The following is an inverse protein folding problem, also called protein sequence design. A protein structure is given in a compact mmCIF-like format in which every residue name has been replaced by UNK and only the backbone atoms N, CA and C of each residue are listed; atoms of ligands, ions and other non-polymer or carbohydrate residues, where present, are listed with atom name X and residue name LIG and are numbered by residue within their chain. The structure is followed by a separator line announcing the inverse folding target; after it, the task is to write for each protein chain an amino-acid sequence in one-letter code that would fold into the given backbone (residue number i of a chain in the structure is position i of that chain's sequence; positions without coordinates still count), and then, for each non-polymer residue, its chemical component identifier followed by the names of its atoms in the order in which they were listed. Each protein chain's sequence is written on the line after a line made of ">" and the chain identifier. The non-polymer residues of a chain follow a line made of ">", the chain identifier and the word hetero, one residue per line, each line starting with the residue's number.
data_IF_554711038416
#
_entry.id   IF_554711038416
#
_cell.length_a   1.000
_cell.length_b   1.000
_cell.length_c   1.000
_cell.angle_alpha   90.00
_cell.angle_beta   90.00
_cell.angle_gamma   90.00
#
_symmetry.space_group_name_H-M   'P 1'
#
loop_
_entity.id
_entity.type
_entity.pdbx_description
1 polymer ?
#
# COMPACT_ATOMS: atom_id res chain seq x y z
N UNK A 1 9.81 -59.42 63.75
CA UNK A 1 8.72 -60.04 64.89
C UNK A 1 8.55 -58.69 65.53
N UNK A 2 7.40 -58.29 65.29
CA UNK A 2 7.12 -57.10 66.44
C UNK A 2 6.44 -55.99 65.44
N UNK A 3 5.73 -55.99 64.59
CA UNK A 3 4.44 -55.14 65.19
C UNK A 3 4.31 -54.28 65.77
N UNK A 4 3.78 -52.91 64.61
CA UNK A 4 2.55 -52.30 64.49
C UNK A 4 1.93 -51.48 65.56
N UNK A 5 2.04 -50.14 65.53
CA UNK A 5 1.03 -49.37 65.76
C UNK A 5 1.02 -47.87 65.11
N UNK A 6 -0.55 -47.95 64.75
CA UNK A 6 -1.23 -47.18 63.56
C UNK A 6 -1.42 -45.17 64.07
N UNK A 7 -0.88 -44.63 63.21
CA UNK A 7 -0.82 -42.63 63.58
C UNK A 7 -2.04 -42.90 62.30
N UNK A 8 -2.69 -42.51 62.75
CA UNK A 8 -4.38 -41.90 61.47
C UNK A 8 -4.23 -40.55 60.94
N UNK A 9 -4.09 -40.82 60.27
CA UNK A 9 -3.96 -39.72 59.50
C UNK A 9 -5.74 -38.78 59.05
N UNK A 10 -5.46 -38.36 59.99
CA UNK A 10 -6.81 -37.57 60.06
C UNK A 10 -6.50 -36.25 59.28
N UNK A 11 -6.98 -36.47 57.78
CA UNK A 11 -7.34 -34.77 57.20
C UNK A 11 -7.92 -34.17 57.48
N UNK A 12 -7.48 -33.16 57.73
CA UNK A 12 -8.34 -31.60 57.73
C UNK A 12 -8.79 -31.18 56.42
N UNK A 13 -10.34 -31.03 56.45
CA UNK A 13 -10.88 -30.61 54.98
C UNK A 13 -10.78 -29.01 55.27
N UNK A 14 -9.99 -28.54 54.48
CA UNK A 14 -9.68 -27.34 54.36
C UNK A 14 -11.23 -26.76 54.10
N UNK A 15 -12.05 -25.12 55.03
CA UNK A 15 -12.98 -25.09 55.24
C UNK A 15 -13.08 -24.15 53.24
N UNK A 16 -14.28 -24.90 53.04
CA UNK A 16 -15.47 -24.36 51.52
C UNK A 16 -15.83 -23.08 51.82
N UNK A 17 -15.19 -22.10 51.80
CA UNK A 17 -15.45 -20.95 51.68
C UNK A 17 -16.83 -20.76 50.89
N UNK A 18 -17.79 -20.69 51.15
CA UNK A 18 -18.90 -20.43 50.15
C UNK A 18 -18.66 -19.48 49.00
N UNK A 19 -19.00 -19.77 48.02
CA UNK A 19 -19.10 -19.08 46.48
C UNK A 19 -19.91 -17.52 46.84
N UNK A 20 -21.13 -17.48 48.11
CA UNK A 20 -21.32 -16.12 48.38
C UNK A 20 -20.38 -15.24 49.38
N UNK A 21 -19.38 -15.70 49.97
CA UNK A 21 -17.98 -15.19 50.67
C UNK A 21 -17.08 -14.32 49.43
N UNK A 22 -17.09 -15.39 48.35
CA UNK A 22 -16.31 -14.60 47.36
C UNK A 22 -16.94 -13.47 46.76
N UNK A 23 -18.25 -13.61 46.24
CA UNK A 23 -19.30 -12.90 46.08
C UNK A 23 -19.66 -11.48 46.97
N UNK A 24 -19.63 -11.47 48.44
CA UNK A 24 -19.17 -10.38 49.17
C UNK A 24 -18.27 -9.53 49.15
N UNK A 25 -16.98 -10.13 48.68
CA UNK A 25 -15.56 -9.40 48.46
C UNK A 25 -15.70 -8.56 46.68
N UNK A 26 -16.80 -8.77 46.41
CA UNK A 26 -16.81 -8.30 44.87
C UNK A 26 -17.87 -6.58 45.46
N UNK A 27 -18.12 -7.27 46.88
CA UNK A 27 -19.12 -5.64 46.90
C UNK A 27 -18.23 -4.65 48.01
N UNK A 28 -16.74 -4.98 47.55
CA UNK A 28 -16.15 -4.36 48.16
C UNK A 28 -16.00 -2.64 48.15
N UNK A 29 -16.32 -1.62 48.63
CA UNK A 29 -15.89 -0.66 48.16
C UNK A 29 -14.92 -0.40 46.83
N UNK A 30 -15.13 0.58 45.91
CA UNK A 30 -13.83 0.58 45.00
C UNK A 30 -12.30 0.94 45.56
N UNK A 31 -11.05 0.37 45.66
CA UNK A 31 -10.30 0.40 46.24
C UNK A 31 -9.97 2.09 45.46
N UNK A 32 -9.72 3.35 46.32
CA UNK A 32 -9.33 4.75 45.95
C UNK A 32 -8.40 4.71 45.02
N UNK A 33 -8.86 5.00 43.61
CA UNK A 33 -7.83 4.76 42.70
C UNK A 33 -6.76 5.97 43.25
N UNK A 34 -5.53 5.34 43.41
CA UNK A 34 -4.31 6.24 43.98
C UNK A 34 -4.88 7.49 42.43
N UNK A 35 -4.60 8.49 43.39
CA UNK A 35 -4.74 10.13 42.35
C UNK A 35 -3.66 10.05 42.07
N UNK A 36 -3.36 9.69 40.97
CA UNK A 36 -2.14 10.25 39.81
C UNK A 36 -2.77 11.13 38.62
N UNK A 37 -1.90 12.52 39.58
CA UNK A 37 -1.86 13.86 38.45
C UNK A 37 -0.93 13.54 37.68
N UNK A 38 -0.87 12.88 37.02
CA UNK A 38 0.15 12.48 35.60
C UNK A 38 -0.22 13.88 34.90
N UNK A 39 0.63 14.75 34.57
CA UNK A 39 0.76 16.12 34.22
C UNK A 39 0.72 16.03 32.76
N UNK A 40 -0.54 16.52 31.99
CA UNK A 40 -0.79 16.21 30.53
C UNK A 40 0.39 16.65 29.80
N UNK A 41 0.79 15.87 28.58
CA UNK A 41 2.22 16.36 27.92
C UNK A 41 2.03 18.28 26.97
N UNK A 42 2.72 18.73 26.83
CA UNK A 42 2.39 19.93 26.99
C UNK A 42 1.47 20.48 25.45
N UNK A 43 0.61 21.19 26.42
CA UNK A 43 -0.15 21.84 24.95
C UNK A 43 -1.52 21.00 24.90
N UNK A 44 -1.55 19.72 25.81
CA UNK A 44 -3.11 18.85 26.14
C UNK A 44 -3.44 19.62 27.14
N UNK A 45 -4.35 19.69 26.74
CA UNK A 45 -5.84 20.16 27.68
C UNK A 45 -7.37 19.24 28.27
N UNK A 46 -7.60 19.31 29.08
CA UNK A 46 -8.96 18.69 29.27
C UNK A 46 -10.12 19.18 28.44
N UNK A 47 -10.71 17.86 27.79
CA UNK A 47 -12.08 17.91 27.53
C UNK A 47 -12.84 17.04 27.91
N UNK A 48 -14.40 17.78 28.09
CA UNK A 48 -15.33 17.15 28.55
C UNK A 48 -15.98 16.49 27.84
N UNK A 49 -16.35 15.03 27.85
CA UNK A 49 -16.81 14.68 26.96
C UNK A 49 -18.43 13.67 27.95
N UNK A 50 -19.44 13.38 27.05
CA UNK A 50 -20.05 12.15 27.71
C UNK A 50 -19.52 10.85 28.62
N UNK A 51 -18.49 10.40 28.32
CA UNK A 51 -17.81 9.18 28.46
C UNK A 51 -16.87 9.54 29.66
N UNK A 52 -16.42 10.61 29.92
CA UNK A 52 -15.29 11.35 30.78
C UNK A 52 -14.47 12.12 30.09
N UNK A 53 -13.26 12.54 31.14
CA UNK A 53 -12.66 13.58 30.54
C UNK A 53 -11.39 12.60 29.20
N UNK A 54 -11.46 13.47 28.40
CA UNK A 54 -10.49 12.83 27.23
C UNK A 54 -8.99 14.15 27.28
N UNK A 55 -8.07 13.55 26.82
CA UNK A 55 -6.70 14.92 27.28
C UNK A 55 -6.60 15.19 25.28
N UNK A 56 -6.65 16.07 24.80
CA UNK A 56 -6.44 17.12 23.86
C UNK A 56 -6.05 18.17 23.55
N UNK A 57 -4.93 18.25 22.33
CA UNK A 57 -4.39 19.55 21.88
C UNK A 57 -4.80 19.93 20.64
N UNK A 58 -4.95 20.91 20.26
CA UNK A 58 -5.57 21.78 18.87
C UNK A 58 -4.53 22.79 18.51
N UNK A 59 -4.02 22.79 17.36
CA UNK A 59 -3.11 24.16 16.98
C UNK A 59 -4.30 24.27 15.58
N UNK A 60 -4.00 25.31 15.27
CA UNK A 60 -4.49 26.03 13.97
C UNK A 60 -3.37 26.45 13.35
N UNK A 61 -2.68 26.20 11.89
CA UNK A 61 -1.33 26.28 11.03
C UNK A 61 -1.97 27.16 10.49
N UNK A 62 -0.92 28.14 10.11
CA UNK A 62 -1.11 28.96 8.84
C UNK A 62 -0.77 28.37 7.74
N UNK A 63 -1.85 27.88 6.57
CA UNK A 63 -1.33 27.44 5.84
C UNK A 63 -1.43 27.66 4.32
N UNK A 64 -0.96 27.94 3.37
CA UNK A 64 -1.63 28.72 1.85
C UNK A 64 -2.54 27.53 1.57
N UNK A 65 -3.27 27.81 0.45
CA UNK A 65 -4.18 27.24 -0.18
C UNK A 65 -3.63 26.12 -0.99
N UNK A 66 -3.74 24.77 -0.70
CA UNK A 66 -3.12 23.38 -1.40
C UNK A 66 -3.88 23.75 -2.70
N UNK A 67 -3.04 23.18 -3.64
CA UNK A 67 -3.48 23.77 -4.85
C UNK A 67 -2.50 22.24 -5.80
N UNK A 68 -3.62 21.03 -6.06
CA UNK A 68 -4.90 21.31 -5.95
C UNK A 68 -5.21 21.07 -4.75
N UNK A 69 -6.14 21.34 -4.55
CA UNK A 69 -7.22 21.06 -3.38
C UNK A 69 -7.75 19.78 -3.28
N UNK A 70 -7.40 19.02 -1.91
CA UNK A 70 -8.12 17.64 -1.57
C UNK A 70 -9.34 17.82 -1.20
N UNK A 71 -9.76 18.66 -0.83
CA UNK A 71 -11.53 18.72 -0.17
C UNK A 71 -11.51 18.57 0.78
N UNK A 72 -12.97 18.51 1.45
CA UNK A 72 -12.96 18.04 2.70
C UNK A 72 -12.39 16.68 3.44
N UNK A 73 -11.61 16.82 3.49
CA UNK A 73 -10.94 15.11 4.04
C UNK A 73 -10.06 15.45 4.98
N UNK A 74 -10.24 14.25 6.57
CA UNK A 74 -9.73 14.58 7.61
C UNK A 74 -8.22 13.26 7.55
N UNK A 75 -7.34 13.98 7.70
CA UNK A 75 -5.75 13.29 7.52
C UNK A 75 -5.48 12.40 8.92
N UNK A 76 -5.68 11.03 8.98
CA UNK A 76 -5.44 10.62 10.27
C UNK A 76 -4.37 9.89 10.11
N UNK A 77 -3.69 9.62 11.84
CA UNK A 77 -2.39 8.60 11.67
C UNK A 77 -2.48 8.49 13.77
N UNK A 78 -2.59 7.33 13.95
CA UNK A 78 -2.16 7.04 15.49
C UNK A 78 -1.05 6.12 15.82
N UNK A 79 -0.61 6.24 17.02
CA UNK A 79 0.46 5.78 17.75
C UNK A 79 -0.35 4.81 18.33
N UNK A 80 0.22 3.25 18.94
CA UNK A 80 -0.06 2.40 19.57
C UNK A 80 0.78 1.45 19.80
N UNK A 81 0.46 1.05 21.05
CA UNK A 81 1.13 -0.03 21.99
C UNK A 81 1.73 -1.01 21.06
N UNK A 82 1.63 -1.43 20.13
CA UNK A 82 2.19 -2.72 19.68
C UNK A 82 1.69 -2.68 17.86
N UNK A 83 2.16 -3.60 17.22
CA UNK A 83 2.38 -3.25 15.60
C UNK A 83 1.25 -4.77 15.21
N UNK A 84 0.85 -5.49 16.19
CA UNK A 84 0.11 -6.90 15.58
C UNK A 84 -1.43 -6.69 15.49
N UNK A 85 -1.74 -5.62 16.05
CA UNK A 85 -3.22 -5.22 15.60
C UNK A 85 -4.52 -6.02 16.90
N UNK A 86 -3.88 -7.05 17.71
CA UNK A 86 -4.57 -7.93 18.19
C UNK A 86 -5.57 -7.19 19.40
N UNK A 87 -6.22 -7.52 20.02
CA UNK A 87 -7.20 -7.29 21.32
C UNK A 87 -6.48 -6.26 22.70
N UNK A 88 -5.14 -6.70 22.98
CA UNK A 88 -4.66 -6.01 23.64
C UNK A 88 -3.65 -4.75 23.01
N UNK A 89 -3.71 -4.40 21.53
CA UNK A 89 -2.99 -2.96 21.59
C UNK A 89 -3.99 -1.80 21.81
N UNK A 90 -3.10 -1.18 22.38
CA UNK A 90 -4.29 0.05 22.31
C UNK A 90 -3.93 1.17 21.60
N UNK A 91 -4.41 2.16 20.76
CA UNK A 91 -4.06 3.44 20.50
C UNK A 91 -3.64 4.24 21.45
N UNK A 92 -2.42 5.05 21.51
CA UNK A 92 -2.63 6.07 22.97
C UNK A 92 -2.21 7.51 22.48
N UNK A 93 -2.22 7.28 21.11
CA UNK A 93 -2.40 9.43 20.71
C UNK A 93 -2.94 8.94 18.96
N UNK A 94 -3.65 9.79 18.38
CA UNK A 94 -4.17 9.66 17.18
C UNK A 94 -4.15 11.38 16.63
N UNK A 95 -4.05 11.87 15.83
CA UNK A 95 -4.11 12.66 15.38
C UNK A 95 -4.68 13.13 13.98
N UNK A 96 -5.26 14.14 13.75
CA UNK A 96 -6.32 14.21 13.05
C UNK A 96 -5.99 15.95 12.28
N UNK A 97 -5.76 15.93 11.18
CA UNK A 97 -5.21 17.08 10.52
C UNK A 97 -6.75 17.58 9.26
N UNK A 98 -7.14 18.74 9.49
CA UNK A 98 -8.35 19.31 8.55
C UNK A 98 -8.08 20.44 7.86
N UNK A 99 -8.39 20.58 6.76
CA UNK A 99 -8.54 22.04 5.85
C UNK A 99 -9.33 22.49 6.60
N UNK A 100 -9.40 23.85 6.46
CA UNK A 100 -10.05 24.85 7.03
C UNK A 100 -10.29 26.34 6.50
N UNK A 101 -11.17 27.02 6.62
CA UNK A 101 -10.90 28.99 6.19
C UNK A 101 -9.84 29.20 5.84
N UNK A 102 -9.34 29.28 7.34
CA UNK A 102 -7.96 30.22 8.22
C UNK A 102 -6.96 29.08 8.05
N UNK A 103 -6.43 28.03 7.56
CA UNK A 103 -5.29 26.83 7.31
C UNK A 103 -5.84 25.08 7.63
N UNK A 104 -5.03 24.96 8.66
CA UNK A 104 -4.69 23.82 8.62
C UNK A 104 -5.44 23.31 10.55
N UNK A 105 -6.41 22.54 10.52
CA UNK A 105 -6.55 22.25 12.02
C UNK A 105 -6.12 21.21 12.46
N UNK A 106 -5.08 21.26 13.25
CA UNK A 106 -4.50 19.63 13.69
C UNK A 106 -5.07 19.61 15.19
N UNK A 107 -6.01 18.51 15.63
CA UNK A 107 -6.13 18.09 16.68
C UNK A 107 -5.52 16.60 16.88
N UNK A 108 -4.92 16.45 17.86
CA UNK A 108 -4.46 15.48 18.58
C UNK A 108 -4.85 14.85 20.38
N UNK A 109 -5.18 13.88 20.05
CA UNK A 109 -6.15 13.08 20.83
C UNK A 109 -4.51 12.20 21.98
N UNK A 110 -4.52 12.06 22.98
CA UNK A 110 -3.45 11.15 24.36
C UNK A 110 -4.47 10.44 25.04
N UNK A 111 -4.17 9.23 25.55
CA UNK A 111 -4.57 8.62 26.20
C UNK A 111 -3.87 8.47 27.48
N UNK A 112 -4.05 8.89 28.60
CA UNK A 112 -3.22 9.49 29.55
C UNK A 112 -3.46 7.87 30.40
N UNK A 113 -4.41 7.66 30.80
CA UNK A 113 -4.54 5.97 30.94
C UNK A 113 -5.66 5.60 30.47
N UNK A 114 -5.58 3.66 30.54
CA UNK A 114 -6.99 3.19 29.87
C UNK A 114 -7.92 3.27 29.97
N UNK A 115 -8.14 3.62 31.20
CA UNK A 115 -9.49 4.28 31.74
C UNK A 115 -10.08 5.05 30.75
N UNK A 116 -9.65 5.55 30.61
CA UNK A 116 -10.03 7.49 29.46
C UNK A 116 -10.34 7.03 28.04
N UNK A 117 -10.32 5.28 27.51
CA UNK A 117 -10.48 5.38 26.32
C UNK A 117 -11.57 5.94 25.95
N UNK A 118 -12.52 5.42 26.30
CA UNK A 118 -14.19 6.09 26.01
C UNK A 118 -13.94 7.22 25.71
N UNK A 119 -13.83 8.12 26.16
CA UNK A 119 -13.32 9.45 26.33
C UNK A 119 -13.01 10.11 24.76
N UNK A 120 -11.54 9.46 25.27
CA UNK A 120 -10.80 9.61 24.07
C UNK A 120 -11.40 8.96 22.89
N UNK A 121 -11.89 8.12 22.71
CA UNK A 121 -12.38 7.22 21.21
C UNK A 121 -13.87 8.29 20.75
N UNK A 122 -14.71 8.94 21.74
CA UNK A 122 -15.63 9.54 21.53
C UNK A 122 -15.14 11.01 20.99
N UNK A 123 -14.30 11.65 21.30
CA UNK A 123 -13.53 13.01 21.43
C UNK A 123 -12.86 12.85 20.02
N UNK A 124 -12.38 11.59 19.67
CA UNK A 124 -11.66 11.15 18.32
C UNK A 124 -12.93 11.15 17.26
N UNK A 125 -13.92 10.46 17.56
CA UNK A 125 -15.16 10.71 16.47
C UNK A 125 -15.60 11.66 16.29
N UNK A 126 -15.70 12.77 17.29
CA UNK A 126 -16.25 13.91 16.78
C UNK A 126 -15.43 14.77 16.29
N UNK A 127 -14.37 14.50 16.15
CA UNK A 127 -13.28 15.54 15.38
C UNK A 127 -13.07 14.79 13.81
N UNK A 128 -13.42 13.75 13.74
CA UNK A 128 -13.44 13.30 12.36
C UNK A 128 -15.08 13.41 11.05
N UNK A 129 -16.20 13.45 12.22
CA UNK A 129 -17.73 14.18 12.38
C UNK A 129 -17.73 14.79 10.59
N UNK A 130 -16.84 16.03 10.83
CA UNK A 130 -17.49 17.34 9.76
C UNK A 130 -16.26 16.95 8.50
N UNK A 131 -15.66 15.41 8.42
CA UNK A 131 -15.39 15.40 7.09
C UNK A 131 -16.27 15.04 6.12
N UNK A 132 -15.82 15.04 4.73
CA UNK A 132 -16.59 14.29 3.91
C UNK A 132 -16.07 12.75 3.78
N UNK A 133 -14.58 12.93 3.91
CA UNK A 133 -13.63 11.42 3.32
C UNK A 133 -12.32 12.10 4.38
N UNK A 134 -11.78 10.22 4.50
CA UNK A 134 -10.53 10.32 5.40
C UNK A 134 -9.36 9.73 4.60
N UNK A 135 -8.45 10.25 5.03
CA UNK A 135 -6.73 10.14 4.35
C UNK A 135 -6.09 9.21 5.00
N UNK A 136 -5.69 8.42 4.96
CA UNK A 136 -4.00 7.81 6.02
C UNK A 136 -3.46 7.17 4.73
N UNK A 137 -1.87 7.06 5.76
CA UNK A 137 -1.32 6.22 5.30
C UNK A 137 -1.00 4.69 5.85
N UNK A 138 -0.99 3.63 4.78
CA UNK A 138 -1.33 2.63 5.33
C UNK A 138 -2.36 2.39 6.32
N UNK A 139 -2.96 2.79 6.79
CA UNK A 139 -4.25 3.12 8.23
C UNK A 139 -5.64 2.24 7.72
N UNK A 140 -5.54 2.34 6.40
CA UNK A 140 -6.70 0.79 5.82
C UNK A 140 -6.21 -0.79 6.13
N UNK A 141 -5.18 -0.88 6.67
CA UNK A 141 -4.75 -2.26 7.06
C UNK A 141 -3.92 -2.29 8.64
N UNK A 142 -3.71 -0.92 9.07
CA UNK A 142 -3.43 -0.68 10.37
C UNK A 142 -4.39 0.04 11.47
N UNK A 143 -4.23 1.47 11.32
CA UNK A 143 -4.95 2.55 12.21
C UNK A 143 -6.40 2.22 12.05
N UNK A 144 -7.11 1.79 11.39
CA UNK A 144 -8.64 2.10 11.14
C UNK A 144 -9.48 0.69 11.59
N UNK A 145 -8.34 -0.78 11.40
CA UNK A 145 -9.30 -2.24 12.37
C UNK A 145 -8.69 -2.06 13.77
N UNK A 146 -7.49 -1.61 14.16
CA UNK A 146 -7.68 -0.86 15.52
C UNK A 146 -8.46 -0.37 15.95
N UNK A 147 -8.38 1.16 15.46
CA UNK A 147 -9.53 1.89 16.05
C UNK A 147 -11.20 1.18 16.31
N UNK A 148 -11.05 0.59 14.99
CA UNK A 148 -12.27 -0.20 15.11
C UNK A 148 -12.62 -1.46 15.92
N UNK A 149 -11.38 -1.96 16.46
CA UNK A 149 -11.25 -2.81 17.27
C UNK A 149 -11.90 -2.62 19.43
N UNK A 150 -10.89 -1.86 19.04
CA UNK A 150 -11.13 -0.80 20.18
C UNK A 150 -12.46 0.12 20.88
N UNK A 151 -13.20 0.72 19.28
CA UNK A 151 -14.60 1.39 19.80
C UNK A 151 -15.63 0.07 20.31
N UNK A 152 -15.35 -1.32 19.57
CA UNK A 152 -15.88 -2.17 20.16
C UNK A 152 -15.97 -2.49 21.81
N UNK A 153 -14.54 -2.89 21.98
CA UNK A 153 -14.10 -3.02 23.13
C UNK A 153 -14.39 -2.24 24.45
N UNK A 154 -14.52 -0.98 23.56
CA UNK A 154 -15.30 0.41 24.81
C UNK A 154 -16.17 -0.02 24.74
N UNK A 155 -17.20 -0.34 24.05
CA UNK A 155 -18.51 -0.59 24.00
C UNK A 155 -19.42 0.48 23.58
N UNK A 156 -18.29 1.42 22.48
CA UNK A 156 -19.23 2.29 22.13
C UNK A 156 -20.20 2.51 21.40
N UNK A 157 -21.31 3.34 21.24
CA UNK A 157 -22.78 3.42 20.81
C UNK A 157 -22.36 3.39 19.06
N UNK A 158 -23.10 2.20 18.41
CA UNK A 158 -23.14 2.26 16.84
C UNK A 158 -21.82 1.81 16.18
N UNK A 159 -21.84 1.80 15.12
CA UNK A 159 -20.24 1.21 14.38
C UNK A 159 -19.34 2.27 14.17
N UNK A 160 -18.25 2.21 14.20
CA UNK A 160 -17.09 3.30 13.94
C UNK A 160 -16.72 3.02 12.12
N UNK A 161 -17.93 3.96 11.64
CA UNK A 161 -18.19 4.47 10.61
C UNK A 161 -17.61 5.64 10.22
N UNK A 162 -16.57 5.45 8.88
CA UNK A 162 -16.33 6.75 8.20
C UNK A 162 -16.88 6.88 6.68
N UNK A 163 -16.57 7.77 6.23
CA UNK A 163 -16.95 7.58 5.00
C UNK A 163 -15.96 7.44 3.80
N UNK A 164 -15.55 8.14 2.41
CA UNK A 164 -14.98 7.22 1.60
C UNK A 164 -13.49 7.53 2.13
N UNK A 165 -12.90 6.28 2.03
CA UNK A 165 -11.11 6.02 2.27
C UNK A 165 -10.06 5.86 1.47
N UNK A 166 -9.72 6.79 1.41
CA UNK A 166 -8.11 6.60 0.87
C UNK A 166 -6.70 6.82 1.30
N UNK A 167 -6.06 5.63 1.26
CA UNK A 167 -5.14 5.13 1.71
C UNK A 167 -3.96 5.33 0.42
N UNK A 168 -3.46 6.95 1.31
CA UNK A 168 -2.00 7.37 0.09
C UNK A 168 -0.80 6.75 0.01
N UNK A 169 -0.72 5.57 0.62
CA UNK A 169 0.57 4.58 0.99
C UNK A 169 -0.19 3.68 -0.85
N UNK A 170 -0.92 3.62 -1.12
CA UNK A 170 -1.75 2.61 -2.07
C UNK A 170 -1.52 4.05 -3.64
N UNK A 171 -1.81 4.70 -3.51
CA UNK A 171 -1.45 5.87 -4.73
C UNK A 171 -0.25 6.17 -4.51
N UNK A 172 0.95 6.27 -3.41
CA UNK A 172 2.41 6.36 -3.71
C UNK A 172 2.94 5.03 -4.41
N UNK A 173 2.30 3.85 -4.34
CA UNK A 173 3.02 2.86 -4.66
C UNK A 173 2.25 2.83 -6.11
N UNK A 174 1.81 3.40 -6.34
CA UNK A 174 1.10 3.27 -7.65
C UNK A 174 1.58 4.15 -8.74
N UNK A 175 2.53 5.35 -8.41
CA UNK A 175 3.12 6.39 -8.87
C UNK A 175 4.28 6.57 -8.63
N UNK A 176 4.89 6.38 -7.51
CA UNK A 176 5.94 6.20 -6.86
C UNK A 176 7.20 5.17 -7.11
N UNK A 177 6.71 4.08 -6.88
CA UNK A 177 7.05 3.01 -7.03
C UNK A 177 8.89 2.52 -7.59
N UNK A 178 8.56 3.02 -8.84
CA UNK A 178 9.48 3.02 -9.61
C UNK A 178 10.76 3.65 -9.47
N UNK A 179 10.66 4.82 -9.11
CA UNK A 179 11.71 5.93 -8.36
C UNK A 179 12.17 5.68 -6.72
N UNK A 180 11.25 5.44 -5.96
CA UNK A 180 11.43 5.00 -4.52
C UNK A 180 11.98 3.58 -3.95
N UNK A 181 13.41 3.41 -3.58
CA UNK A 181 13.87 2.52 -3.08
C UNK A 181 12.74 1.88 -1.57
N UNK A 182 12.32 2.61 -1.16
CA UNK A 182 11.18 2.38 0.18
C UNK A 182 9.77 3.06 -0.45
N UNK A 183 9.01 2.64 0.62
CA UNK A 183 7.80 3.64 0.07
C UNK A 183 7.05 3.90 1.76
N UNK A 184 8.04 3.82 2.78
CA UNK A 184 8.39 4.72 4.33
C UNK A 184 7.42 5.67 3.84
N UNK A 185 6.63 6.53 5.27
CA UNK A 185 6.25 8.26 5.27
C UNK A 185 7.45 8.97 5.20
N UNK A 186 8.59 8.71 6.10
CA UNK A 186 9.68 9.26 5.97
C UNK A 186 10.54 9.20 4.56
N UNK A 187 10.42 8.49 4.21
CA UNK A 187 10.94 8.31 2.64
C UNK A 187 10.17 9.19 1.71
N UNK A 188 9.43 9.18 1.84
CA UNK A 188 8.30 10.42 0.85
C UNK A 188 8.29 11.24 1.25
N UNK A 189 8.28 11.99 2.67
CA UNK A 189 8.53 13.29 2.83
C UNK A 189 9.92 13.25 2.34
N UNK A 190 11.27 12.91 2.63
CA UNK A 190 12.56 13.59 1.93
C UNK A 190 12.58 13.31 0.09
N UNK A 191 12.09 12.36 -0.36
CA UNK A 191 11.96 12.08 -1.83
C UNK A 191 10.84 12.83 -2.43
N UNK A 192 9.78 13.02 -2.07
CA UNK A 192 8.76 13.44 -2.78
C UNK A 192 8.04 14.95 -2.50
N UNK A 193 8.45 15.25 -0.71
CA UNK A 193 8.18 16.46 -0.61
C UNK A 193 9.12 17.78 -0.23
N UNK A 194 10.70 16.82 -0.17
CA UNK A 194 11.83 17.75 -0.14
C UNK A 194 11.68 17.86 1.52
N UNK A 195 11.08 17.44 2.27
CA UNK A 195 11.32 17.40 4.03
C UNK A 195 12.11 16.50 4.73
N UNK A 196 12.87 16.83 5.21
CA UNK A 196 13.81 15.95 6.17
C UNK A 196 13.43 16.19 7.43
N UNK A 197 12.87 15.25 7.80
CA UNK A 197 12.69 15.03 9.62
C UNK A 197 14.04 15.19 10.29
N UNK A 198 13.86 15.74 11.51
CA UNK A 198 14.94 15.28 12.44
C UNK A 198 14.33 14.89 13.54
N UNK A 199 14.05 13.68 13.64
CA UNK A 199 13.58 12.37 14.35
C UNK A 199 14.42 11.55 15.39
N UNK A 200 14.61 11.97 16.54
CA UNK A 200 15.07 11.98 17.33
C UNK A 200 14.66 10.27 18.16
N UNK A 201 12.81 9.98 17.92
CA UNK A 201 12.83 8.35 18.27
C UNK A 201 12.49 7.84 17.01
N UNK A 202 13.36 6.64 17.05
CA UNK A 202 12.61 5.73 16.17
C UNK A 202 11.57 5.26 16.60
N UNK A 203 10.95 4.89 15.73
CA UNK A 203 9.21 4.29 15.92
C UNK A 203 9.21 3.03 16.07
N UNK A 204 10.18 1.91 16.49
CA UNK A 204 10.17 1.13 17.20
C UNK A 204 10.04 1.13 18.61
N UNK A 205 10.58 2.74 19.29
CA UNK A 205 10.77 2.51 20.72
C UNK A 205 9.38 3.69 21.02
N UNK A 206 8.60 3.72 20.67
CA UNK A 206 7.27 5.20 20.49
C UNK A 206 6.52 4.52 21.48
N UNK A 207 6.16 3.05 21.30
CA UNK A 207 5.31 1.94 22.39
C UNK A 207 6.02 2.02 23.95
N UNK A 208 7.10 2.15 23.71
CA UNK A 208 8.02 1.78 24.89
C UNK A 208 8.11 3.51 26.00
N UNK A 209 8.42 4.41 25.06
CA UNK A 209 7.87 5.51 25.21
C UNK A 209 6.67 5.89 26.51
N UNK A 210 5.34 5.60 25.64
CA UNK A 210 3.72 5.35 26.59
C UNK A 210 3.95 4.40 27.53
N UNK A 211 4.62 3.07 27.67
CA UNK A 211 4.80 2.71 28.69
C UNK A 211 5.64 3.02 29.48
N UNK A 212 6.55 4.09 29.86
CA UNK A 212 7.45 4.40 30.98
C UNK A 212 6.85 5.55 30.94
N UNK A 213 5.77 6.16 30.50
CA UNK A 213 4.57 7.37 30.95
C UNK A 213 3.69 6.73 32.03
N UNK A 214 3.11 5.44 31.39
CA UNK A 214 2.14 4.65 32.47
C UNK A 214 2.96 4.46 33.92
N UNK A 215 4.27 4.40 33.38
CA UNK A 215 4.73 3.49 34.93
C UNK A 215 5.51 5.00 35.40
N UNK A 216 5.80 5.80 35.39
CA UNK A 216 6.70 6.52 36.25
C UNK A 216 6.34 8.42 35.71
N UNK A 217 5.33 8.62 34.84
CA UNK A 217 5.05 9.65 34.24
C UNK A 217 6.16 10.20 33.27
N UNK A 218 7.07 9.95 32.61
CA UNK A 218 8.56 10.45 32.28
C UNK A 218 7.55 10.76 30.62
N UNK A 219 8.02 11.90 30.32
CA UNK A 219 7.63 13.08 29.11
C UNK A 219 8.58 12.86 28.24
N UNK A 220 9.65 12.54 28.84
CA UNK A 220 10.47 12.99 27.52
C UNK A 220 10.73 12.41 25.99
N UNK A 221 10.41 10.70 25.94
CA UNK A 221 10.21 10.53 24.83
C UNK A 221 8.76 10.27 24.42
N UNK A 222 8.19 10.77 25.08
CA UNK A 222 6.37 10.54 24.88
C UNK A 222 6.05 11.90 24.00
N UNK A 223 6.49 13.39 24.27
CA UNK A 223 6.45 14.37 23.43
C UNK A 223 7.13 14.34 22.29
N UNK A 224 8.29 13.27 22.31
CA UNK A 224 8.99 13.38 20.68
C UNK A 224 8.01 12.57 20.01
N UNK A 225 6.94 11.24 20.41
CA UNK A 225 6.27 10.64 19.94
C UNK A 225 5.15 11.40 19.29
N UNK A 226 4.79 12.32 20.60
CA UNK A 226 3.30 13.09 20.22
C UNK A 226 3.17 13.66 18.79
N UNK A 227 4.90 14.33 19.05
CA UNK A 227 5.29 15.85 17.48
C UNK A 227 5.17 14.96 16.36
N UNK A 228 6.15 13.87 16.71
CA UNK A 228 5.92 12.33 15.09
C UNK A 228 4.54 12.48 14.71
N UNK A 229 3.61 12.09 15.53
CA UNK A 229 2.14 12.03 15.33
C UNK A 229 1.68 12.95 14.38
N UNK A 230 1.70 14.08 15.00
CA UNK A 230 1.70 15.66 14.50
C UNK A 230 2.15 15.46 13.40
N UNK A 231 3.22 15.44 12.85
CA UNK A 231 3.71 15.73 11.89
C UNK A 231 3.00 15.18 10.61
N UNK A 232 2.96 14.16 11.39
CA UNK A 232 2.10 12.83 10.44
C UNK A 232 1.37 13.41 9.35
N UNK A 233 0.51 13.55 10.30
CA UNK A 233 -0.80 14.05 9.41
C UNK A 233 -0.51 15.48 9.19
N UNK A 234 -0.01 16.25 8.94
CA UNK A 234 0.50 17.45 8.24
C UNK A 234 1.12 17.04 7.11
N UNK A 235 2.25 16.25 7.05
CA UNK A 235 2.42 15.55 5.79
C UNK A 235 1.86 15.06 5.23
N UNK A 236 0.73 13.92 5.56
CA UNK A 236 -0.09 13.46 4.92
C UNK A 236 -1.23 14.51 3.49
N UNK A 237 -1.36 15.87 4.61
CA UNK A 237 -2.06 17.05 3.85
C UNK A 237 -1.69 17.37 2.23
N UNK A 238 -0.37 17.73 2.56
CA UNK A 238 0.79 17.99 1.35
C UNK A 238 1.11 17.18 0.11
N UNK A 239 0.83 15.67 0.99
CA UNK A 239 1.63 14.43 0.00
C UNK A 239 0.17 14.56 -0.54
N UNK A 240 -1.16 14.44 -0.19
CA UNK A 240 -2.47 14.26 -1.21
C UNK A 240 -2.33 15.24 -1.78
N UNK A 241 -2.25 16.66 -1.90
CA UNK A 241 -2.46 17.39 -2.75
C UNK A 241 -1.07 17.34 -3.58
N UNK A 242 0.04 17.03 -3.13
CA UNK A 242 0.71 16.08 -4.38
C UNK A 242 0.76 15.30 -5.42
N UNK A 243 -0.06 14.34 -4.52
CA UNK A 243 -0.62 13.31 -5.33
C UNK A 243 -1.60 13.83 -6.34
N UNK A 244 -2.48 14.57 -6.32
CA UNK A 244 -3.35 15.11 -6.74
C UNK A 244 -2.76 15.59 -8.10
N UNK A 245 -2.06 16.57 -8.26
CA UNK A 245 -1.15 16.75 -8.86
C UNK A 245 -0.99 16.14 -10.15
N UNK A 246 0.08 14.91 -9.41
CA UNK A 246 0.58 13.74 -10.84
C UNK A 246 -0.70 12.87 -11.15
N UNK A 247 -1.47 12.73 -10.46
CA UNK A 247 -2.56 12.28 -10.58
C UNK A 247 -3.59 12.82 -12.15
N UNK A 248 -3.51 14.57 -12.14
CA UNK A 248 -3.80 15.02 -13.07
C UNK A 248 -3.48 15.72 -14.19
N UNK A 249 -1.65 14.66 -13.80
CA UNK A 249 -0.73 14.98 -14.69
C UNK A 249 0.04 16.21 -15.16
N UNK A 250 -0.07 17.34 -14.06
CA UNK A 250 0.33 18.50 -13.88
C UNK A 250 1.34 18.85 -13.36
N UNK A 251 2.73 17.30 -13.35
CA UNK A 251 3.89 17.69 -12.79
C UNK A 251 4.84 17.43 -13.76
N UNK A 252 4.98 19.04 -14.16
CA UNK A 252 5.90 19.41 -15.33
C UNK A 252 7.15 18.23 -15.79
N UNK A 253 7.61 17.61 -14.61
CA UNK A 253 8.99 17.13 -15.16
C UNK A 253 8.68 15.14 -15.14
N UNK A 254 7.14 15.47 -15.45
CA UNK A 254 7.36 13.33 -15.25
C UNK A 254 7.81 12.85 -16.82
N UNK A 255 8.54 11.96 -16.19
CA UNK A 255 9.26 11.07 -17.27
C UNK A 255 8.20 9.89 -17.60
N UNK A 256 8.81 9.68 -18.65
CA UNK A 256 8.35 8.13 -19.67
C UNK A 256 7.52 7.38 -18.71
N UNK A 257 8.48 6.94 -17.39
CA UNK A 257 7.90 5.89 -16.20
C UNK A 257 7.03 6.29 -15.40
N UNK A 258 6.85 7.51 -15.23
CA UNK A 258 6.05 8.56 -14.53
C UNK A 258 4.65 8.08 -15.07
N UNK A 259 4.53 8.29 -16.51
CA UNK A 259 3.24 8.78 -17.32
C UNK A 259 3.04 7.03 -17.51
N UNK A 260 3.79 5.55 -17.80
CA UNK A 260 3.35 4.15 -17.56
C UNK A 260 3.28 4.39 -16.36
N UNK A 261 3.26 4.66 -14.59
CA UNK A 261 3.03 4.65 -13.85
C UNK A 261 1.43 4.92 -13.60
N UNK A 262 1.46 6.57 -14.24
CA UNK A 262 0.16 6.92 -14.11
C UNK A 262 -1.19 6.10 -14.99
N UNK A 263 -0.30 5.84 -16.17
CA UNK A 263 -1.65 4.98 -17.48
C UNK A 263 -1.91 3.84 -16.46
N UNK A 264 -0.75 2.77 -15.91
CA UNK A 264 -1.32 1.81 -15.20
C UNK A 264 -2.16 2.06 -13.88
N UNK A 265 -2.13 3.06 -13.39
CA UNK A 265 -2.95 3.26 -12.48
C UNK A 265 -4.48 3.79 -12.66
N UNK A 266 -4.11 4.52 -13.56
CA UNK A 266 -6.05 4.81 -14.41
C UNK A 266 -6.53 3.81 -15.05
N UNK A 267 -5.80 2.81 -15.67
CA UNK A 267 -6.67 1.34 -16.60
C UNK A 267 -7.25 0.59 -15.56
N UNK A 268 -6.00 0.31 -14.01
CA UNK A 268 -6.87 -0.35 -12.76
C UNK A 268 -8.09 0.08 -12.28
N UNK A 269 -8.01 1.47 -12.35
CA UNK A 269 -9.10 2.28 -11.82
C UNK A 269 -10.51 2.56 -12.97
N UNK A 270 -10.29 1.66 -14.01
CA UNK A 270 -11.74 1.81 -14.86
C UNK A 270 -11.46 3.29 -15.53
N UNK A 271 -10.47 4.34 -15.57
CA UNK A 271 -10.72 5.35 -16.37
C UNK A 271 -9.79 4.99 -17.51
N UNK A 272 -10.48 4.61 -18.16
CA UNK A 272 -9.67 4.32 -19.75
C UNK A 272 -9.25 4.91 -20.72
N UNK A 273 -9.87 6.18 -20.73
CA UNK A 273 -9.46 7.40 -21.41
C UNK A 273 -8.36 8.40 -20.81
N UNK A 274 -8.40 8.40 -19.84
CA UNK A 274 -6.90 9.00 -18.72
C UNK A 274 -5.80 8.23 -19.24
N UNK A 275 -6.23 6.88 -18.48
CA UNK A 275 -5.13 5.82 -18.48
C UNK A 275 -4.35 6.02 -20.23
N UNK A 276 -5.20 6.01 -21.22
CA UNK A 276 -4.58 5.71 -22.38
C UNK A 276 -4.07 6.52 -22.96
N UNK A 277 -4.80 8.39 -22.40
CA UNK A 277 -3.88 9.25 -22.30
C UNK A 277 -2.30 9.30 -21.93
N UNK A 278 -2.47 8.78 -20.69
CA UNK A 278 -1.10 9.06 -19.85
C UNK A 278 -0.23 7.79 -20.77
N UNK A 279 -0.40 6.83 -20.95
CA UNK A 279 0.06 5.89 -21.89
C UNK A 279 0.81 6.32 -23.71
N UNK A 280 -0.24 7.20 -24.46
CA UNK A 280 0.66 8.17 -25.01
C UNK A 280 1.40 8.89 -24.70
N UNK A 281 1.61 9.75 -24.04
CA UNK A 281 2.51 10.62 -23.35
C UNK A 281 3.75 9.85 -23.09
N UNK A 282 3.46 8.72 -21.92
CA UNK A 282 5.18 7.83 -22.40
C UNK A 282 5.19 7.40 -23.67
N UNK A 283 4.87 6.51 -23.84
CA UNK A 283 4.87 5.77 -25.55
C UNK A 283 5.86 7.09 -25.98
N UNK A 284 5.42 8.72 -26.30
CA UNK A 284 5.63 9.54 -27.03
C UNK A 284 7.23 10.43 -26.88
N UNK A 285 8.04 9.86 -25.74
CA UNK A 285 9.48 9.64 -25.43
C UNK A 285 10.23 8.99 -26.03
N UNK A 286 9.42 8.20 -26.88
CA UNK A 286 10.06 7.80 -28.07
C UNK A 286 11.55 6.82 -27.64
N UNK A 287 12.16 6.48 -26.40
CA UNK A 287 13.11 5.69 -25.79
C UNK A 287 13.04 5.38 -24.83
N UNK A 288 13.80 4.08 -24.20
CA UNK A 288 14.15 3.61 -23.35
C UNK A 288 12.94 2.25 -22.70
N UNK A 289 13.19 1.76 -21.86
CA UNK A 289 11.96 0.63 -21.78
C UNK A 289 10.70 1.01 -20.92
N UNK A 290 10.55 2.15 -20.60
CA UNK A 290 9.06 2.69 -20.27
C UNK A 290 8.44 3.20 -21.25
N UNK A 291 8.71 4.02 -22.58
CA UNK A 291 7.91 3.80 -23.84
C UNK A 291 7.79 3.06 -24.72
N UNK A 292 8.46 1.76 -24.55
CA UNK A 292 8.49 0.71 -25.23
C UNK A 292 7.08 -0.21 -24.72
N UNK A 293 7.85 -0.04 -23.11
CA UNK A 293 6.30 -0.77 -22.46
C UNK A 293 5.17 -0.29 -23.01
N UNK A 294 5.09 1.27 -22.05
CA UNK A 294 3.61 2.06 -22.55
C UNK A 294 3.40 1.47 -23.85
N UNK A 295 3.42 2.01 -25.61
CA UNK A 295 3.23 1.77 -26.40
C UNK A 295 2.63 -0.11 -26.90
N UNK A 296 3.65 -0.65 -26.16
CA UNK A 296 2.83 -2.25 -26.33
C UNK A 296 1.57 -2.50 -25.37
N UNK A 297 1.68 -1.98 -24.10
CA UNK A 297 0.06 -1.74 -24.20
C UNK A 297 -0.89 -1.32 -24.85
N UNK A 298 -0.71 -0.09 -25.43
CA UNK A 298 -1.58 0.35 -26.54
C UNK A 298 -1.55 0.26 -27.34
N UNK A 299 -0.79 -1.03 -28.40
CA UNK A 299 -0.90 -2.16 -29.28
C UNK A 299 -1.52 -3.33 -29.16
N UNK A 300 -1.44 -3.49 -27.62
CA UNK A 300 -2.45 -4.61 -27.14
C UNK A 300 -3.88 -4.13 -27.37
N UNK A 301 -3.98 -3.11 -26.96
CA UNK A 301 -5.32 -2.82 -26.71
C UNK A 301 -5.95 -2.32 -28.62
N UNK A 302 -5.20 -1.86 -29.32
CA UNK A 302 -5.49 -1.47 -30.50
C UNK A 302 -5.94 -2.44 -31.27
N UNK A 303 -5.00 -4.10 -31.18
CA UNK A 303 -5.54 -5.10 -31.50
C UNK A 303 -6.70 -5.65 -30.95
N UNK A 304 -7.15 -5.47 -29.75
CA UNK A 304 -7.96 -5.98 -29.03
C UNK A 304 -9.57 -5.59 -29.72
N UNK A 305 -9.31 -4.10 -29.94
CA UNK A 305 -10.53 -2.39 -30.83
C UNK A 305 -10.52 -3.43 -32.60
N UNK A 306 -9.89 -4.37 -32.50
CA UNK A 306 -9.73 -4.47 -34.39
C UNK A 306 -9.16 -3.34 -34.74
N UNK A 307 -7.96 -2.70 -34.30
CA UNK A 307 -7.58 -1.37 -35.03
C UNK A 307 -6.01 -1.92 -35.28
N UNK A 308 -6.70 -2.86 -36.83
CA UNK A 308 -4.71 -3.68 -36.84
C UNK A 308 -3.74 -2.68 -36.98
N UNK A 309 -4.28 -1.96 -38.33
CA UNK A 309 -3.34 -1.23 -38.59
C UNK A 309 -2.97 -0.43 -38.18
N UNK A 310 -3.29 0.58 -36.97
CA UNK A 310 -3.13 1.88 -36.15
C UNK A 310 -1.86 1.10 -35.05
N UNK A 311 -1.87 -0.12 -35.00
CA UNK A 311 -1.00 -1.11 -34.32
C UNK A 311 0.08 -1.33 -34.82
N UNK A 312 -0.05 -1.75 -36.14
CA UNK A 312 1.01 -1.83 -37.32
C UNK A 312 2.04 0.20 -37.26
N UNK A 313 0.90 0.64 -36.83
CA UNK A 313 2.06 2.02 -37.54
C UNK A 313 2.60 2.44 -36.17
N UNK A 314 1.72 2.48 -35.09
CA UNK A 314 2.35 2.42 -33.51
C UNK A 314 3.65 1.85 -33.45
N UNK A 315 3.53 0.30 -34.02
CA UNK A 315 4.99 -0.52 -33.70
C UNK A 315 6.10 -0.26 -34.40
N UNK A 316 5.67 -0.19 -35.70
CA UNK A 316 6.56 0.60 -36.55
C UNK A 316 7.50 1.90 -36.55
N UNK A 317 6.49 2.82 -35.69
CA UNK A 317 7.13 3.88 -35.29
C UNK A 317 8.25 3.57 -33.96
N UNK A 318 7.59 2.94 -32.52
CA UNK A 318 8.38 2.46 -31.85
C UNK A 318 9.48 1.58 -32.45
N UNK A 319 10.11 0.61 -33.41
CA UNK A 319 10.70 0.24 -33.81
C UNK A 319 12.11 1.11 -34.21
N UNK A 320 11.72 1.77 -34.58
CA UNK A 320 12.25 2.89 -35.55
C UNK A 320 12.88 4.07 -34.29
N UNK A 321 12.50 3.98 -32.99
CA UNK A 321 12.68 5.07 -31.99
C UNK A 321 13.11 4.29 -30.97
N UNK A 322 12.76 3.11 -30.12
CA UNK A 322 13.26 2.53 -29.17
C UNK A 322 13.55 1.41 -29.84
N UNK A 323 15.09 1.34 -30.80
CA UNK A 323 15.92 0.62 -31.49
C UNK A 323 16.78 -0.50 -30.11
N UNK A 324 16.33 -0.29 -28.82
CA UNK A 324 17.50 -1.10 -28.02
C UNK A 324 16.12 -1.98 -27.15
N UNK A 325 14.77 -2.42 -27.61
CA UNK A 325 13.90 -2.78 -26.90
C UNK A 325 13.47 -4.29 -27.98
N UNK A 326 14.05 -5.36 -27.34
CA UNK A 326 13.62 -6.70 -28.97
C UNK A 326 11.96 -6.69 -28.35
N UNK A 327 11.14 -6.36 -27.31
CA UNK A 327 9.68 -6.62 -27.55
C UNK A 327 8.91 -6.16 -28.02
N UNK A 328 9.12 -5.26 -28.87
CA UNK A 328 8.26 -4.30 -29.85
C UNK A 328 8.87 -4.70 -30.89
N UNK A 329 9.82 -5.30 -31.56
CA UNK A 329 9.97 -6.22 -32.53
C UNK A 329 9.65 -7.17 -32.82
N UNK A 330 9.52 -8.18 -31.16
CA UNK A 330 8.74 -9.35 -31.44
C UNK A 330 7.18 -8.63 -31.33
N UNK A 331 7.01 -8.00 -30.99
CA UNK A 331 5.21 -7.75 -31.09
C UNK A 331 4.85 -7.55 -32.72
N UNK A 332 6.04 -6.40 -33.39
CA UNK A 332 5.24 -6.17 -34.53
C UNK A 332 5.51 -7.54 -35.88
N UNK A 333 6.77 -8.66 -35.73
CA UNK A 333 6.52 -9.38 -36.27
C UNK A 333 5.34 -10.45 -36.20
N UNK A 334 4.99 -10.54 -34.50
CA UNK A 334 3.60 -11.41 -34.63
C UNK A 334 2.48 -10.57 -35.23
N UNK A 335 2.33 -9.07 -35.33
CA UNK A 335 1.15 -8.61 -35.64
C UNK A 335 0.73 -8.69 -37.01
N UNK A 336 2.62 -8.62 -38.13
CA UNK A 336 2.66 -8.49 -39.74
C UNK A 336 2.11 -10.01 -39.70
N UNK A 337 2.87 -11.47 -39.31
CA UNK A 337 2.72 -12.45 -39.22
C UNK A 337 1.11 -12.97 -39.03
N UNK A 338 0.35 -12.62 -37.93
CA UNK A 338 -0.55 -13.15 -37.25
C UNK A 338 -1.83 -12.10 -38.44
N UNK A 339 -1.81 -11.16 -37.59
CA UNK A 339 -2.31 -10.50 -38.03
C UNK A 339 -3.29 -9.55 -39.49
N UNK A 340 -1.73 -9.09 -39.81
CA UNK A 340 -1.45 -8.63 -41.52
C UNK A 340 -1.30 -9.79 -42.78
N UNK A 341 -1.06 -11.26 -42.08
CA UNK A 341 -1.08 -11.83 -43.21
C UNK A 341 0.15 -11.73 -43.77
N UNK A 342 1.47 -11.06 -43.10
CA UNK A 342 2.66 -10.78 -43.96
C UNK A 342 3.99 -10.90 -43.29
N UNK A 343 4.36 -12.36 -44.05
CA UNK A 343 5.49 -13.13 -43.19
C UNK A 343 6.69 -12.36 -44.03
N UNK A 344 6.38 -11.76 -44.66
CA UNK A 344 7.86 -11.26 -45.74
C UNK A 344 8.72 -10.07 -44.76
N UNK A 345 7.52 -8.81 -44.57
CA UNK A 345 7.59 -7.79 -43.96
C UNK A 345 7.76 -8.61 -41.79
N UNK A 346 7.35 -9.46 -41.77
CA UNK A 346 7.64 -10.05 -40.51
C UNK A 346 9.09 -10.76 -40.18
N UNK A 347 9.09 -11.08 -41.44
CA UNK A 347 10.62 -11.64 -41.78
C UNK A 347 11.83 -10.74 -41.53
N UNK A 348 11.56 -9.22 -42.43
CA UNK A 348 12.03 -8.32 -42.12
C UNK A 348 12.30 -7.81 -40.95
N UNK A 349 11.16 -7.55 -39.88
CA UNK A 349 11.17 -6.83 -38.96
C UNK A 349 12.34 -7.74 -37.91
N UNK A 350 12.02 -9.51 -37.93
CA UNK A 350 13.23 -10.05 -37.27
C UNK A 350 14.57 -10.23 -37.34
N UNK A 351 14.74 -9.89 -38.91
CA UNK A 351 16.54 -10.00 -39.34
C UNK A 351 17.11 -8.61 -38.80
N UNK A 352 16.32 -7.61 -38.92
CA UNK A 352 16.45 -6.06 -38.12
C UNK A 352 16.86 -6.33 -36.71
N UNK A 353 15.79 -6.46 -36.21
CA UNK A 353 16.04 -7.02 -34.88
C UNK A 353 17.45 -7.88 -34.46
N UNK A 354 17.98 -8.95 -35.07
CA UNK A 354 18.70 -9.76 -35.05
C UNK A 354 19.80 -8.99 -35.30
N UNK A 355 20.34 -8.15 -36.20
CA UNK A 355 21.32 -7.30 -36.45
C UNK A 355 21.66 -6.14 -35.18
N UNK A 356 20.47 -5.54 -34.83
CA UNK A 356 20.67 -4.50 -33.73
C UNK A 356 20.71 -5.17 -32.30
N UNK A 357 20.76 -6.23 -31.98
CA UNK A 357 20.53 -6.96 -31.03
C UNK A 357 20.36 -8.29 -30.93
N UNK A 358 21.80 -8.93 -31.29
CA UNK A 358 22.45 -10.72 -31.18
C UNK A 358 21.99 -10.99 -30.08
N UNK A 359 22.73 -10.59 -28.94
CA UNK A 359 22.25 -11.21 -27.75
C UNK A 359 20.87 -11.58 -27.25
N UNK A 360 19.99 -10.56 -27.44
CA UNK A 360 18.65 -10.77 -27.09
C UNK A 360 17.87 -11.54 -28.03
N UNK A 361 18.95 -11.26 -28.91
CA UNK A 361 17.88 -12.17 -30.29
C UNK A 361 17.74 -13.49 -30.60
N UNK A 362 18.64 -14.29 -29.45
CA UNK A 362 18.57 -16.06 -29.55
C UNK A 362 17.11 -16.23 -29.55
N UNK A 363 16.29 -15.91 -28.60
CA UNK A 363 14.95 -16.44 -28.62
C UNK A 363 13.89 -16.45 -30.11
N UNK A 364 14.34 -15.34 -30.67
CA UNK A 364 14.02 -15.28 -32.02
C UNK A 364 14.63 -16.35 -33.46
N UNK A 365 15.00 -17.73 -33.27
CA UNK A 365 15.79 -18.08 -34.26
C UNK A 365 14.60 -19.18 -34.70
N UNK A 366 13.90 -19.71 -33.78
CA UNK A 366 12.64 -20.18 -34.55
C UNK A 366 11.61 -19.47 -34.74
N UNK A 367 11.48 -18.47 -34.64
CA UNK A 367 11.04 -17.62 -35.50
C UNK A 367 11.44 -17.03 -36.89
N UNK A 368 12.48 -17.06 -37.26
CA UNK A 368 13.54 -16.35 -38.29
C UNK A 368 13.36 -17.95 -38.75
N UNK A 369 13.62 -18.72 -38.71
CA UNK A 369 13.21 -20.23 -39.35
C UNK A 369 12.06 -20.44 -40.13
N UNK A 370 11.19 -20.09 -38.95
CA UNK A 370 9.67 -20.74 -39.27
C UNK A 370 9.19 -19.39 -40.41
N UNK A 371 9.36 -18.35 -40.08
CA UNK A 371 9.26 -17.15 -41.42
C UNK A 371 9.86 -17.36 -43.09
N UNK A 372 11.48 -17.45 -42.91
CA UNK A 372 12.20 -18.11 -43.98
C UNK A 372 10.89 -19.06 -44.49
N UNK A 373 11.24 -20.44 -44.03
CA UNK A 373 10.16 -21.55 -44.62
C UNK A 373 8.95 -20.79 -45.30
N UNK A 374 8.58 -19.47 -44.81
CA UNK A 374 7.11 -19.08 -45.27
C UNK A 374 6.85 -18.21 -46.56
N UNK A 375 7.83 -17.73 -46.69
CA UNK A 375 8.67 -16.99 -47.53
C UNK A 375 9.19 -17.53 -48.55
N UNK A 376 10.05 -18.51 -48.40
CA UNK A 376 10.43 -19.59 -49.77
C UNK A 376 9.58 -20.20 -50.69
N UNK A 377 9.58 -19.80 -51.47
CA UNK A 377 8.26 -20.61 -53.09
C UNK A 377 8.77 -22.27 -52.56
N UNK A 378 7.90 -22.54 -52.83
CA UNK A 378 7.16 -24.08 -52.39
C UNK A 378 7.99 -24.94 -53.37
N UNK A 379 8.57 -24.51 -54.28
CA UNK A 379 9.77 -24.93 -55.03
C UNK A 379 10.97 -25.46 -54.70
N UNK A 380 11.65 -24.81 -53.88
CA UNK A 380 13.09 -25.04 -52.73
C UNK A 380 13.02 -25.32 -51.54
N UNK A 381 11.48 -26.02 -51.05
CA UNK A 381 11.29 -26.87 -49.56
C UNK A 381 11.72 -27.68 -49.96
N UNK A 382 13.37 -28.55 -49.23
CA UNK A 382 13.03 -30.32 -49.52
C UNK A 382 12.33 -30.85 -48.89
N UNK A 383 11.93 -31.65 -49.96
CA UNK A 383 10.85 -32.86 -49.65
C UNK A 383 10.99 -33.80 -48.30
N UNK A 384 10.24 -33.77 -47.61
CA UNK A 384 10.43 -34.23 -45.74
C UNK A 384 10.69 -35.63 -46.39
N UNK A 385 11.85 -36.02 -46.17
CA UNK A 385 12.70 -38.06 -46.71
C UNK A 385 11.33 -38.42 -45.79
N UNK A 386 10.39 -39.24 -46.11
CA UNK A 386 9.15 -40.66 -45.74
C UNK A 386 10.02 -41.30 -45.35
N UNK A 387 9.99 -41.18 -44.27
CA UNK A 387 10.74 -42.46 -43.20
C UNK A 387 10.01 -43.81 -43.44
N UNK A 388 11.12 -44.97 -44.36
CA UNK A 388 10.30 -46.55 -44.21
C UNK A 388 9.57 -46.73 -43.00
N UNK A 389 8.81 -47.35 -42.90
CA UNK A 389 8.13 -47.99 -41.94
C UNK A 389 9.18 -49.18 -42.01
N UNK A 390 9.67 -49.61 -40.72
CA UNK A 390 10.08 -50.83 -40.73
C UNK A 390 8.99 -51.31 -40.42
N UNK A 391 8.06 -52.30 -40.81
CA UNK A 391 7.48 -53.28 -40.51
C UNK A 391 9.12 -54.69 -40.08
N UNK A 392 9.05 -54.84 -38.99
CA UNK A 392 9.23 -56.24 -38.79
C UNK A 392 9.13 -56.92 -36.87
N UNK A 393 8.73 -57.34 -36.67
CA UNK A 393 8.71 -57.80 -35.19
C UNK A 393 8.62 -59.82 -35.74
N UNK A 394 9.80 -60.31 -34.97
CA UNK A 394 9.59 -61.42 -35.01
C UNK A 394 8.53 -61.78 -33.77
N UNK A 395 7.90 -63.04 -33.11
CA UNK A 395 7.72 -63.76 -32.17
C UNK A 395 8.28 -64.63 -32.03
N UNK A 396 8.74 -65.17 -30.88
CA UNK A 396 9.15 -66.74 -30.55
C UNK A 396 10.56 -66.87 -29.91
N UNK A 397 9.66 -66.87 -28.00
CA UNK A 397 9.88 -67.95 -27.03
C UNK A 397 11.21 -68.24 -26.60
N UNK A 398 11.55 -68.04 -25.02
CA UNK A 398 11.51 -69.09 -24.12
C UNK A 398 12.78 -69.32 -23.61
N UNK A 399 13.54 -69.69 -22.67
CA UNK A 399 13.82 -71.07 -21.53
C UNK A 399 15.20 -70.42 -21.14
N UNK A 400 15.36 -70.40 -19.99
CA UNK A 400 16.71 -70.49 -19.26
C UNK A 400 16.61 -69.63 -17.78
#
# INVERSE_FOLDING_TARGET
>A
MGALDAEDRSTVPAPVSSLRERLTRLGAPPRPRPARSCELPRGFEELSTPFGIAAIRQDVLALPILEPDPGNVAYVDTETTGLTGGAGTYVFAAAVARPIDSGLRVAQFFLPEPGMESAFLHALRDELEPAEGLATFNGGSFDLPVLRTRWVMARMPGEFTHATHVDLLTLVRALFRHRLESCTLRFVEQRVLGYERDDPLPSALVPDAYYDFLRAGSLDLLEAALEHNRLDVISLVHLHSRLLRRLGGGDVDMSAEDWLALGRHRWRRGARADGWRALRNATAFAKGKAAATAGLLLTRRLVRRGSIAGADQLLGWLESSVTDDIRVSVARARLLEWRRRDPRSALSVVEAARRRMPDEATGLDGRHARLLRKVEPRSVRPKKAVRPLQLEAPIGDASG
#
